data_IF_282980401906
#
_entry.id   IF_282980401906
#
_cell.length_a   1.000
_cell.length_b   1.000
_cell.length_c   1.000
_cell.angle_alpha   90.00
_cell.angle_beta   90.00
_cell.angle_gamma   90.00
#
_symmetry.space_group_name_H-M   'P 1'
#
loop_
_entity.id
_entity.type
_entity.pdbx_description
1 polymer ?
#
# COMPACT_ATOMS: atom_id res chain seq x y z
N UNK A 1 -18.07 -27.87 -7.19
CA UNK A 1 -18.03 -26.73 -6.44
C UNK A 1 -16.44 -26.89 -6.44
N UNK A 2 -15.53 -25.58 -6.94
CA UNK A 2 -14.31 -25.56 -6.64
C UNK A 2 -13.90 -25.61 -4.83
N UNK A 3 -13.10 -26.12 -4.59
CA UNK A 3 -13.11 -25.91 -3.20
C UNK A 3 -12.78 -24.95 -2.23
N UNK A 4 -13.15 -24.68 -1.07
CA UNK A 4 -13.40 -23.16 -0.49
C UNK A 4 -11.65 -22.80 -0.22
N UNK A 5 -11.36 -21.49 -0.40
CA UNK A 5 -10.08 -20.90 0.05
C UNK A 5 -9.53 -20.53 1.47
N UNK A 6 -9.04 -20.35 2.11
CA UNK A 6 -8.75 -19.46 3.13
C UNK A 6 -7.40 -18.53 2.80
N UNK A 7 -7.73 -16.82 3.04
CA UNK A 7 -7.14 -16.02 3.19
C UNK A 7 -6.74 -15.73 4.30
N UNK A 8 -5.43 -15.56 4.85
CA UNK A 8 -4.61 -15.18 6.27
C UNK A 8 -4.20 -13.87 5.84
N UNK A 9 -4.76 -13.05 6.83
CA UNK A 9 -4.24 -11.47 7.14
C UNK A 9 -5.49 -10.62 6.40
N UNK A 10 -5.99 -9.84 7.37
CA UNK A 10 -6.96 -8.86 6.83
C UNK A 10 -6.55 -7.31 6.27
N UNK A 11 -5.40 -7.15 6.12
CA UNK A 11 -4.80 -5.92 5.27
C UNK A 11 -5.19 -5.54 4.32
N UNK A 12 -4.58 -4.58 3.07
CA UNK A 12 -5.18 -4.51 1.89
C UNK A 12 -4.69 -5.42 1.30
N UNK A 13 -3.64 -6.50 1.03
CA UNK A 13 -2.95 -7.50 0.21
C UNK A 13 -3.90 -8.75 0.27
N UNK A 14 -4.24 -8.82 2.06
CA UNK A 14 -5.48 -10.02 2.40
C UNK A 14 -7.25 -9.62 1.39
N UNK A 15 -7.72 -8.58 1.61
CA UNK A 15 -8.41 -8.07 1.21
C UNK A 15 -8.84 -8.20 -0.26
N UNK A 16 -7.46 -7.20 -1.21
CA UNK A 16 -7.62 -7.94 -2.54
C UNK A 16 -7.73 -9.21 -3.23
N UNK A 17 -6.80 -9.95 -2.15
CA UNK A 17 -7.18 -11.76 -2.56
C UNK A 17 -7.97 -12.11 -2.90
N UNK A 18 -8.32 -11.81 -1.46
CA UNK A 18 -9.86 -12.55 -1.14
C UNK A 18 -10.91 -12.43 -2.83
N UNK A 19 -10.86 -10.79 -2.27
CA UNK A 19 -12.20 -10.45 -3.73
C UNK A 19 -11.23 -10.85 -4.78
N UNK A 20 -10.51 -11.17 -5.47
CA UNK A 20 -10.17 -11.45 -7.00
C UNK A 20 -10.15 -12.93 -6.88
N UNK A 21 -9.72 -13.67 -5.50
CA UNK A 21 -10.42 -15.16 -5.97
C UNK A 21 -11.89 -15.44 -5.61
N UNK A 22 -12.92 -14.32 -4.82
CA UNK A 22 -14.13 -14.10 -5.48
C UNK A 22 -14.24 -14.02 -7.01
N UNK A 23 -13.87 -13.07 -7.52
CA UNK A 23 -13.94 -12.29 -8.82
C UNK A 23 -13.81 -14.07 -9.99
N UNK A 24 -12.68 -15.07 -9.17
CA UNK A 24 -12.71 -16.28 -10.10
C UNK A 24 -13.48 -17.87 -9.50
N UNK A 25 -14.88 -17.00 -8.85
CA UNK A 25 -15.81 -18.10 -8.45
C UNK A 25 -15.56 -19.06 -6.86
N UNK A 26 -14.60 -18.54 -6.62
CA UNK A 26 -14.24 -19.27 -5.34
C UNK A 26 -14.49 -18.51 -3.89
N UNK A 27 -15.02 -19.82 -3.31
CA UNK A 27 -15.74 -19.58 -1.89
C UNK A 27 -14.51 -19.41 -0.93
N UNK A 28 -14.30 -17.53 -0.33
CA UNK A 28 -13.18 -17.62 0.65
C UNK A 28 -13.76 -17.53 1.82
N UNK A 29 -12.81 -17.99 2.69
CA UNK A 29 -13.13 -17.74 4.14
C UNK A 29 -11.77 -16.54 4.52
N UNK A 30 -11.75 -15.14 5.01
CA UNK A 30 -10.82 -14.27 5.58
C UNK A 30 -10.31 -14.88 6.73
N UNK A 31 -9.27 -15.14 7.34
CA UNK A 31 -9.19 -15.25 8.80
C UNK A 31 -8.07 -13.89 9.34
N UNK A 32 -8.37 -13.70 10.29
CA UNK A 32 -7.93 -12.22 10.92
C UNK A 32 -7.96 -11.94 12.58
N UNK A 33 -6.79 -11.80 12.96
CA UNK A 33 -6.69 -11.45 14.38
C UNK A 33 -7.32 -10.21 14.95
N UNK A 34 -7.49 -9.08 13.67
CA UNK A 34 -7.92 -7.40 13.89
C UNK A 34 -8.44 -7.14 12.85
N UNK A 35 -8.96 -6.47 12.84
CA UNK A 35 -10.32 -5.71 12.31
C UNK A 35 -9.70 -4.85 10.87
N UNK A 36 -10.06 -4.86 9.67
CA UNK A 36 -9.05 -3.89 8.70
C UNK A 36 -8.74 -2.67 8.92
N UNK A 37 -9.05 -1.80 9.62
CA UNK A 37 -8.69 -0.43 10.38
C UNK A 37 -7.62 -0.96 11.64
N UNK A 38 -7.53 -1.47 12.01
CA UNK A 38 -6.37 -2.06 12.97
C UNK A 38 -4.81 -2.44 12.20
N UNK A 39 -5.23 -2.78 11.23
CA UNK A 39 -4.03 -3.52 10.31
C UNK A 39 -2.42 -1.99 9.99
N UNK A 40 -1.75 -2.55 9.83
CA UNK A 40 -0.79 -2.01 9.40
C UNK A 40 -0.88 -0.91 8.04
N UNK A 41 -1.86 -1.36 7.22
CA UNK A 41 -2.63 -0.63 6.08
C UNK A 41 -3.52 0.51 5.96
N UNK A 42 -3.53 0.98 7.22
CA UNK A 42 -4.44 2.00 7.63
C UNK A 42 -3.36 3.19 7.81
N UNK A 43 -2.37 2.94 8.46
CA UNK A 43 -1.73 3.80 8.58
C UNK A 43 -0.61 4.80 7.29
N UNK A 44 -0.91 3.69 6.03
CA UNK A 44 -0.72 4.41 4.60
C UNK A 44 -1.29 5.68 4.25
N UNK A 45 0.19 6.46 3.82
CA UNK A 45 -0.42 7.32 2.91
C UNK A 45 -1.63 6.70 1.54
N UNK A 46 -1.23 6.05 1.59
CA UNK A 46 -2.16 4.62 0.34
C UNK A 46 -2.58 5.58 -0.72
N UNK A 47 -1.39 6.23 -1.53
CA UNK A 47 -1.20 6.39 -2.98
C UNK A 47 -0.52 5.21 -3.76
N UNK A 48 -1.10 5.41 -4.61
CA UNK A 48 -0.30 4.43 -6.08
C UNK A 48 0.53 4.98 -6.36
N UNK A 49 2.13 4.41 -5.91
CA UNK A 49 3.49 5.38 -6.42
C UNK A 49 4.96 4.16 -6.43
N UNK A 50 5.06 3.85 -7.65
CA UNK A 50 6.09 3.07 -7.67
C UNK A 50 7.60 3.39 -7.00
N UNK A 51 7.18 3.92 -6.37
CA UNK A 51 8.65 4.49 -5.49
C UNK A 51 9.75 3.47 -5.41
N UNK A 52 11.45 3.93 -5.45
CA UNK A 52 12.51 3.63 -4.45
C UNK A 52 12.60 2.01 -5.63
N UNK A 53 12.42 1.94 -6.63
CA UNK A 53 12.27 0.41 -7.33
C UNK A 53 13.24 0.87 -8.61
N UNK A 54 13.61 -0.79 -8.71
CA UNK A 54 14.72 -0.46 -10.18
C UNK A 54 13.54 -1.08 -11.39
N UNK A 55 13.96 -0.76 -12.51
CA UNK A 55 12.76 -0.93 -13.48
C UNK A 55 13.10 -2.29 -13.36
N UNK A 56 11.77 -3.07 -12.96
CA UNK A 56 11.40 -4.45 -13.10
C UNK A 56 10.27 -4.80 -13.71
N UNK A 57 10.14 -5.78 -15.03
CA UNK A 57 8.91 -5.54 -15.71
C UNK A 57 7.67 -6.38 -14.73
N UNK A 58 7.86 -7.32 -13.95
CA UNK A 58 7.09 -7.52 -13.23
C UNK A 58 6.48 -6.93 -12.10
N UNK A 59 7.43 -6.13 -11.34
CA UNK A 59 7.03 -5.36 -10.42
C UNK A 59 6.26 -4.04 -10.94
N UNK A 60 6.27 -3.30 -12.37
CA UNK A 60 5.47 -2.58 -13.06
C UNK A 60 3.86 -3.47 -13.75
N UNK A 61 4.35 -4.68 -14.19
CA UNK A 61 2.83 -5.62 -14.42
C UNK A 61 1.89 -5.75 -13.38
N UNK A 62 2.47 -5.89 -12.32
CA UNK A 62 1.39 -5.97 -10.60
C UNK A 62 1.21 -4.44 -11.00
N UNK A 63 1.91 -3.42 -10.40
CA UNK A 63 1.51 -2.13 -9.97
C UNK A 63 1.01 -1.55 -11.39
N UNK A 64 0.42 -1.78 -12.58
CA UNK A 64 -0.04 -1.45 -13.71
C UNK A 64 -1.47 -1.92 -13.35
N UNK A 65 -1.56 -3.22 -12.85
CA UNK A 65 -2.66 -3.95 -12.48
C UNK A 65 -3.78 -3.48 -11.28
N UNK A 66 -2.90 -2.87 -10.53
CA UNK A 66 -3.26 -2.36 -9.05
C UNK A 66 -3.81 -0.76 -9.46
N UNK A 67 -2.79 -0.49 -10.48
CA UNK A 67 -3.20 0.78 -11.04
C UNK A 67 -4.82 0.91 -11.80
N UNK A 68 -5.57 0.28 -12.54
CA UNK A 68 -5.89 -0.25 -13.49
C UNK A 68 -7.27 -0.64 -12.20
N UNK A 69 -7.42 -1.47 -11.41
CA UNK A 69 -8.76 -1.51 -10.42
C UNK A 69 -8.48 -0.76 -9.29
N UNK A 70 -7.80 0.47 -9.22
CA UNK A 70 -8.06 1.83 -8.11
C UNK A 70 -8.26 2.71 -9.04
N UNK A 71 -8.15 2.97 -10.50
CA UNK A 71 -8.72 3.59 -10.89
C UNK A 71 -10.24 3.64 -11.09
N UNK A 72 -10.57 2.29 -11.68
CA UNK A 72 -11.89 2.06 -11.80
C UNK A 72 -12.68 2.34 -10.38
N UNK A 73 -12.15 2.07 -8.95
CA UNK A 73 -12.69 2.36 -8.26
C UNK A 73 -12.86 3.55 -7.93
N UNK A 74 -12.39 4.69 -8.39
CA UNK A 74 -12.39 6.21 -8.62
C UNK A 74 -13.85 6.45 -9.35
N UNK A 75 -13.85 6.00 -9.78
CA UNK A 75 -15.52 5.96 -10.39
C UNK A 75 -16.69 6.34 -9.21
N UNK A 76 -16.35 5.68 -8.45
CA UNK A 76 -17.64 5.83 -6.76
C UNK A 76 -16.53 6.39 -5.70
N UNK A 77 -16.18 7.81 -5.83
CA UNK A 77 -14.71 7.46 -4.71
C UNK A 77 -15.80 7.94 -3.23
N UNK A 78 -17.35 8.21 -3.14
CA UNK A 78 -17.89 8.21 -2.12
C UNK A 78 -17.93 6.82 -1.48
N UNK A 79 -18.47 5.51 -2.14
CA UNK A 79 -18.09 4.13 -1.98
C UNK A 79 -17.06 3.66 -1.71
N UNK A 80 -15.90 4.04 -2.46
CA UNK A 80 -14.25 3.79 -2.32
C UNK A 80 -13.64 4.11 -1.44
N UNK A 81 -13.74 5.09 -1.24
CA UNK A 81 -12.63 6.39 -0.37
C UNK A 81 -11.42 6.51 -1.53
N UNK A 82 -11.66 6.31 -2.69
CA UNK A 82 -10.57 6.07 -3.70
C UNK A 82 -10.76 7.50 -4.54
N UNK A 83 -9.86 8.01 -5.28
CA UNK A 83 -9.89 9.05 -5.72
C UNK A 83 -8.57 9.95 -6.78
N UNK A 84 -8.59 9.88 -8.06
CA UNK A 84 -7.47 10.51 -8.74
C UNK A 84 -6.99 11.76 -8.85
N UNK A 85 -5.55 12.01 -8.18
CA UNK A 85 -4.93 13.35 -7.86
C UNK A 85 -3.78 13.07 -8.72
N UNK A 86 -3.20 14.88 -9.29
CA UNK A 86 -1.95 15.21 -9.53
C UNK A 86 -0.85 14.41 -8.49
N UNK A 87 -0.15 13.33 -8.90
CA UNK A 87 0.99 13.25 -8.09
C UNK A 87 2.22 14.10 -8.77
N UNK A 88 2.77 15.21 -8.01
CA UNK A 88 4.21 15.40 -8.53
C UNK A 88 5.65 15.00 -7.94
N UNK A 89 6.16 14.78 -8.31
CA UNK A 89 7.58 13.76 -8.03
C UNK A 89 8.58 15.23 -8.32
N UNK A 90 9.35 15.44 -7.22
CA UNK A 90 10.47 16.57 -7.96
C UNK A 90 11.99 15.77 -7.22
N UNK A 91 12.55 16.55 -8.60
CA UNK A 91 14.09 15.81 -8.31
C UNK A 91 15.22 17.19 -8.32
N UNK A 92 15.98 17.10 -7.19
CA UNK A 92 17.13 18.12 -7.11
C UNK A 92 18.35 18.50 -8.25
N UNK A 93 17.95 17.38 -9.61
CA UNK A 93 18.55 17.31 -10.92
C UNK A 93 17.78 17.55 -12.34
N UNK A 94 18.12 17.82 -13.39
CA UNK A 94 16.93 17.45 -14.51
C UNK A 94 16.86 16.06 -14.56
N UNK A 95 15.69 15.83 -14.75
CA UNK A 95 15.27 14.68 -15.32
C UNK A 95 14.99 13.74 -15.87
N UNK A 96 14.83 12.78 -16.79
CA UNK A 96 13.79 12.25 -17.66
C UNK A 96 12.76 11.44 -16.75
N UNK A 97 11.42 11.45 -17.82
CA UNK A 97 10.33 10.87 -16.83
C UNK A 97 10.35 9.79 -16.29
N UNK A 98 9.88 10.05 -15.07
CA UNK A 98 10.49 8.38 -14.13
C UNK A 98 10.27 7.06 -14.87
N UNK A 99 10.83 6.15 -14.93
CA UNK A 99 10.75 5.13 -15.74
C UNK A 99 9.16 4.33 -15.43
N UNK A 100 8.60 4.42 -14.20
CA UNK A 100 7.05 4.04 -14.13
C UNK A 100 6.07 4.83 -14.83
N UNK A 101 6.55 6.18 -15.37
CA UNK A 101 5.36 6.77 -15.78
C UNK A 101 5.39 6.52 -17.09
N UNK A 102 5.95 5.55 -17.64
CA UNK A 102 5.65 5.06 -19.07
C UNK A 102 4.39 4.69 -19.66
N UNK A 103 3.91 3.76 -18.57
CA UNK A 103 2.76 3.44 -18.93
C UNK A 103 1.41 4.45 -18.69
N UNK A 104 1.41 5.71 -18.49
CA UNK A 104 0.41 6.59 -17.78
C UNK A 104 0.64 7.56 -19.11
N UNK A 105 -0.83 7.67 -19.34
CA UNK A 105 -1.08 7.96 -20.64
C UNK A 105 -1.16 10.09 -20.76
N UNK A 106 -0.88 10.70 -18.89
CA UNK A 106 -0.78 11.93 -18.93
C UNK A 106 0.17 12.35 -17.72
N UNK A 107 1.34 12.47 -18.73
CA UNK A 107 2.55 12.98 -17.83
C UNK A 107 2.70 14.29 -18.29
N UNK A 108 3.33 14.92 -17.47
CA UNK A 108 3.44 16.57 -17.48
C UNK A 108 4.99 16.65 -17.19
N UNK A 109 5.56 17.35 -17.75
CA UNK A 109 6.74 18.22 -16.79
C UNK A 109 6.46 19.53 -16.55
N UNK A 110 6.63 19.35 -15.35
CA UNK A 110 6.77 21.03 -14.55
C UNK A 110 7.66 21.71 -15.19
N UNK A 111 7.02 23.28 -15.51
CA UNK A 111 7.70 24.28 -15.48
C UNK A 111 9.15 24.25 -14.66
N UNK A 112 10.45 24.87 -14.75
CA UNK A 112 11.47 24.89 -13.76
C UNK A 112 10.95 26.71 -12.56
N UNK A 113 10.04 27.20 -12.89
CA UNK A 113 9.53 27.90 -12.59
C UNK A 113 8.58 27.82 -11.57
N UNK A 114 8.10 26.38 -11.24
CA UNK A 114 6.47 26.19 -10.85
C UNK A 114 7.56 24.54 -9.76
N UNK A 115 9.21 24.75 -9.71
CA UNK A 115 9.23 23.89 -8.15
C UNK A 115 10.19 25.24 -7.45
N UNK A 116 9.92 23.90 -6.57
CA UNK A 116 10.02 25.01 -5.21
C UNK A 116 11.61 24.64 -5.08
N UNK A 117 12.25 25.49 -4.20
CA UNK A 117 13.47 26.43 -4.47
C UNK A 117 14.56 24.57 -3.71
N UNK A 118 15.68 24.36 -4.80
CA UNK A 118 16.42 23.08 -4.49
C UNK A 118 15.90 22.12 -5.69
N UNK A 119 14.91 22.34 -6.48
CA UNK A 119 14.56 21.25 -7.30
C UNK A 119 14.55 21.97 -8.54
N UNK A 120 15.57 21.03 -9.62
CA UNK A 120 15.42 21.53 -10.64
C UNK A 120 14.71 21.00 -11.91
N UNK A 121 13.66 19.85 -11.90
CA UNK A 121 13.03 19.29 -12.46
C UNK A 121 11.64 18.56 -11.44
N UNK A 122 10.03 18.42 -12.14
CA UNK A 122 9.20 17.75 -11.83
C UNK A 122 8.47 17.26 -12.80
N UNK A 123 7.67 16.08 -12.12
CA UNK A 123 7.00 15.08 -13.32
C UNK A 123 5.64 15.84 -12.71
N UNK A 124 4.54 15.54 -13.13
CA UNK A 124 3.38 15.44 -12.88
C UNK A 124 2.47 14.19 -13.68
N UNK A 125 1.71 13.35 -12.67
CA UNK A 125 0.64 12.22 -13.38
C UNK A 125 -0.19 12.03 -12.49
N UNK A 126 -1.61 11.91 -13.34
CA UNK A 126 -2.69 11.23 -12.30
C UNK A 126 -2.20 9.82 -11.82
N UNK A 127 -2.57 9.69 -10.33
CA UNK A 127 -2.34 8.45 -9.84
C UNK A 127 -4.07 8.36 -8.88
N UNK A 128 -3.94 7.15 -8.49
CA UNK A 128 -5.59 6.95 -7.43
C UNK A 128 -4.89 6.79 -5.99
N UNK A 129 -5.51 7.79 -5.17
CA UNK A 129 -5.06 8.05 -4.00
C UNK A 129 -6.43 7.20 -3.16
N UNK A 130 -5.74 6.34 -2.42
CA UNK A 130 -7.50 6.31 -1.02
C UNK A 130 -7.35 6.65 0.53
N UNK A 131 -8.53 6.90 0.59
CA UNK A 131 -8.82 6.98 2.31
C UNK A 131 -8.21 5.57 2.92
N UNK A 132 -6.98 5.32 3.29
CA UNK A 132 -6.84 3.50 3.65
C UNK A 132 -7.60 3.44 4.83
N UNK A 133 -8.73 3.97 5.56
CA UNK A 133 -9.27 3.23 6.48
C UNK A 133 -10.89 3.24 5.31
N UNK A 134 -11.23 4.10 4.43
CA UNK A 134 -12.51 3.87 3.99
C UNK A 134 -12.14 2.96 2.93
N UNK A 135 -11.49 3.21 2.19
CA UNK A 135 -11.12 1.79 1.32
C UNK A 135 -10.68 0.60 1.79
N UNK A 136 -10.21 -0.03 2.72
CA UNK A 136 -10.25 -1.10 4.12
C UNK A 136 -12.12 -1.53 4.04
N UNK A 137 -12.32 -0.68 4.83
CA UNK A 137 -13.48 -0.95 4.81
C UNK A 137 -14.35 -1.18 3.55
N UNK A 138 -14.05 -0.58 2.25
CA UNK A 138 -15.35 -0.54 1.47
C UNK A 138 -14.74 -2.15 0.60
N UNK A 139 -13.86 -2.68 0.84
CA UNK A 139 -13.08 -3.73 0.66
C UNK A 139 -13.82 -5.09 1.32
N UNK A 140 -13.86 -4.74 2.49
CA UNK A 140 -14.16 -5.82 3.25
C UNK A 140 -15.96 -5.97 3.52
N UNK A 141 -16.65 -4.20 2.88
CA UNK A 141 -18.03 -4.72 2.64
C UNK A 141 -18.42 -5.16 1.56
N UNK A 142 -17.43 -5.09 -0.04
CA UNK A 142 -17.51 -5.98 -0.97
C UNK A 142 -17.67 -7.25 -0.94
N UNK A 143 -16.74 -7.89 0.05
CA UNK A 143 -16.22 -9.01 0.34
C UNK A 143 -17.82 -9.74 0.92
N UNK A 144 -17.72 -9.45 2.22
CA UNK A 144 -18.95 -10.13 2.22
C UNK A 144 -20.15 -9.74 1.75
N UNK A 145 -20.63 -8.68 1.06
CA UNK A 145 -21.79 -9.10 0.09
C UNK A 145 -21.62 -9.73 -1.08
N UNK A 146 -20.58 -10.72 -1.49
CA UNK A 146 -20.48 -11.54 -2.26
C UNK A 146 -20.67 -12.70 -1.63
N UNK A 147 -20.75 -12.80 -0.12
CA UNK A 147 -21.32 -14.25 0.51
C UNK A 147 -19.48 -14.41 1.22
N UNK A 148 -18.56 -13.69 0.91
CA UNK A 148 -17.45 -13.96 1.50
C UNK A 148 -17.54 -14.11 3.12
N UNK A 149 -16.90 -14.32 4.37
CA UNK A 149 -16.60 -15.10 5.63
C UNK A 149 -15.69 -14.28 6.32
N UNK A 150 -15.52 -13.48 6.89
CA UNK A 150 -14.39 -12.87 8.06
C UNK A 150 -14.33 -13.37 9.20
N UNK A 151 -13.80 -14.12 9.28
CA UNK A 151 -14.08 -14.93 10.84
C UNK A 151 -12.24 -14.05 11.85
N UNK A 152 -12.65 -13.51 12.87
CA UNK A 152 -11.13 -12.74 13.81
C UNK A 152 -11.02 -14.73 14.55
N UNK A 153 -9.64 -14.75 13.57
CA UNK A 153 -8.98 -16.17 14.54
C UNK A 153 -7.68 -15.61 14.06
N UNK A 154 -6.91 -15.76 15.03
CA UNK A 154 -5.38 -15.61 14.43
C UNK A 154 -4.61 -17.46 14.00
N UNK A 155 -3.98 -17.58 13.36
CA UNK A 155 -3.80 -18.27 12.50
C UNK A 155 -2.38 -18.50 13.27
N UNK A 156 -1.60 -19.69 13.39
CA UNK A 156 -0.59 -20.25 14.32
C UNK A 156 0.18 -21.46 13.21
N UNK A 157 -0.61 -22.44 12.70
CA UNK A 157 0.01 -22.78 11.98
C UNK A 157 -0.59 -23.26 10.14
N UNK A 158 -0.28 -22.23 9.09
CA UNK A 158 -1.03 -22.95 7.89
C UNK A 158 -0.65 -24.08 7.36
N UNK A 159 0.04 -25.33 7.65
CA UNK A 159 -0.10 -26.51 7.56
C UNK A 159 -1.24 -27.17 7.50
N UNK A 160 -1.82 -26.94 9.06
CA UNK A 160 -3.25 -27.33 9.33
C UNK A 160 -4.01 -26.47 8.82
N UNK A 161 -4.19 -25.25 8.32
CA UNK A 161 -4.66 -24.53 7.64
C UNK A 161 -5.21 -25.35 5.93
N UNK A 162 -4.08 -25.49 5.45
CA UNK A 162 -4.42 -26.12 4.50
C UNK A 162 -4.77 -27.32 4.33
N UNK A 163 -4.33 -27.97 5.52
CA UNK A 163 -5.58 -29.55 5.33
C UNK A 163 -6.53 -29.19 5.48
N UNK A 164 -7.11 -28.31 6.57
CA UNK A 164 -8.75 -27.75 7.19
C UNK A 164 -9.45 -27.62 5.44
N UNK A 165 -8.81 -26.74 4.79
CA UNK A 165 -9.76 -26.34 3.13
C UNK A 165 -8.85 -26.59 1.84
N UNK A 166 -7.89 -26.92 1.92
CA UNK A 166 -7.09 -27.84 0.81
C UNK A 166 -6.63 -26.33 -0.20
N UNK A 167 -7.00 -24.90 0.53
CA UNK A 167 -6.07 -24.00 -0.34
C UNK A 167 -6.18 -22.88 0.44
N UNK A 168 -4.48 -22.73 0.89
CA UNK A 168 -4.46 -20.94 1.95
C UNK A 168 -3.74 -19.99 1.06
N UNK A 169 -3.64 -18.69 0.89
CA UNK A 169 -3.26 -17.71 0.42
C UNK A 169 -2.51 -16.90 1.76
N UNK A 170 -1.47 -17.05 2.37
CA UNK A 170 -0.88 -16.08 3.17
C UNK A 170 -0.42 -15.13 2.80
N UNK A 171 -1.46 -14.00 4.05
CA UNK A 171 -1.06 -12.67 3.26
C UNK A 171 -1.26 -11.44 4.78
N UNK A 172 -0.20 -12.76 5.50
CA UNK A 172 0.14 -12.16 6.87
C UNK A 172 1.04 -10.83 7.10
N UNK A 173 1.51 -10.56 6.26
CA UNK A 173 2.52 -9.30 6.22
C UNK A 173 3.62 -10.03 7.16
N UNK A 174 4.03 -8.74 8.30
CA UNK A 174 4.94 -9.18 9.11
C UNK A 174 4.85 -10.54 10.11
N UNK A 175 3.75 -11.06 9.83
CA UNK A 175 3.72 -11.90 10.91
C UNK A 175 3.91 -13.44 9.88
N UNK A 176 4.21 -13.38 9.06
CA UNK A 176 4.81 -14.28 7.62
C UNK A 176 6.25 -14.71 8.26
N UNK A 177 6.95 -13.49 8.71
CA UNK A 177 8.45 -14.11 9.90
C UNK A 177 8.19 -15.18 10.50
N UNK A 178 7.49 -15.37 11.44
CA UNK A 178 6.83 -16.36 12.32
C UNK A 178 6.30 -17.90 11.50
N UNK A 179 4.97 -17.38 10.83
CA UNK A 179 4.51 -18.44 10.41
C UNK A 179 4.54 -19.12 9.23
N UNK A 180 5.72 -18.43 8.39
CA UNK A 180 6.47 -18.88 7.23
C UNK A 180 7.97 -18.88 7.61
N UNK A 181 8.35 -18.48 8.79
CA UNK A 181 10.17 -19.07 9.27
C UNK A 181 10.81 -17.82 8.05
N UNK A 182 10.25 -17.09 7.73
CA UNK A 182 11.02 -15.98 6.54
C UNK A 182 11.72 -14.94 7.48
N UNK A 183 13.08 -15.56 7.60
CA UNK A 183 13.98 -14.62 8.56
C UNK A 183 14.83 -13.29 7.38
N UNK A 184 13.96 -13.22 6.07
CA UNK A 184 14.52 -12.36 4.99
C UNK A 184 13.56 -10.90 5.32
N UNK A 185 12.74 -11.15 6.20
CA UNK A 185 11.57 -10.34 6.34
C UNK A 185 11.81 -9.28 7.58
N UNK A 186 11.80 -7.61 7.47
CA UNK A 186 12.44 -6.71 8.29
C UNK A 186 10.92 -5.98 8.46
N UNK A 187 11.67 -5.18 9.98
CA UNK A 187 10.16 -3.96 9.77
C UNK A 187 10.74 -2.53 9.18
N UNK A 188 10.64 -1.79 9.00
CA UNK A 188 10.87 -0.59 9.02
C UNK A 188 9.85 0.17 9.40
N UNK A 189 9.96 0.91 10.36
CA UNK A 189 8.81 2.00 11.35
C UNK A 189 8.78 3.12 10.19
N UNK A 190 7.48 3.77 10.43
CA UNK A 190 7.38 4.89 9.67
C UNK A 190 6.73 5.69 10.40
N UNK A 191 6.75 7.08 10.18
CA UNK A 191 5.67 7.95 11.33
C UNK A 191 5.51 8.74 10.28
N UNK A 192 4.20 9.12 10.48
CA UNK A 192 3.41 10.24 9.05
C UNK A 192 1.91 11.17 10.26
N UNK A 193 2.28 12.16 9.69
CA UNK A 193 1.06 13.20 10.44
C UNK A 193 -0.34 13.26 9.98
N UNK A 194 -1.52 12.87 10.06
CA UNK A 194 -2.68 13.43 9.67
C UNK A 194 -2.97 14.36 10.24
N UNK A 195 -3.21 15.29 9.41
CA UNK A 195 -2.80 16.87 9.39
C UNK A 195 -4.76 17.45 8.56
N UNK A 196 -4.50 18.65 8.98
CA UNK A 196 -6.39 19.05 9.07
C UNK A 196 -5.47 19.36 7.03
N UNK A 197 -6.74 18.83 6.20
CA UNK A 197 -6.33 19.61 4.71
C UNK A 197 -6.46 21.45 4.95
N UNK A 198 -5.38 21.92 4.56
CA UNK A 198 -5.17 23.27 4.02
C UNK A 198 -6.42 23.64 2.77
N UNK A 199 -7.33 24.81 2.92
CA UNK A 199 -7.89 25.57 1.88
C UNK A 199 -6.86 25.44 1.07
N UNK A 200 -7.57 25.37 -0.33
CA UNK A 200 -6.83 25.28 -1.98
C UNK A 200 -6.17 23.79 -1.87
N UNK A 201 -5.37 23.43 -1.36
CA UNK A 201 -4.89 22.33 -1.53
C UNK A 201 -5.66 20.91 -2.14
N UNK A 202 -4.58 20.80 -3.25
CA UNK A 202 -5.36 19.76 -4.52
C UNK A 202 -4.07 18.97 -4.93
N UNK A 203 -4.18 18.01 -4.65
CA UNK A 203 -2.78 16.98 -5.40
C UNK A 203 -2.11 16.22 -4.58
N UNK A 204 -1.15 15.60 -5.01
CA UNK A 204 -0.09 15.47 -3.99
C UNK A 204 1.40 15.56 -4.59
N UNK A 205 2.42 15.52 -3.72
CA UNK A 205 3.67 15.84 -3.69
C UNK A 205 4.62 15.22 -3.27
N UNK A 206 6.09 14.91 -3.78
CA UNK A 206 6.48 14.09 -3.29
C UNK A 206 8.02 14.34 -3.64
N UNK A 207 9.11 13.80 -3.25
CA UNK A 207 10.50 13.89 -2.94
C UNK A 207 11.14 12.62 -2.28
N UNK A 208 11.82 11.96 -3.03
CA UNK A 208 11.83 10.23 -2.83
C UNK A 208 13.01 10.06 -2.81
N UNK A 209 14.33 11.51 -2.52
CA UNK A 209 15.73 11.80 -2.45
C UNK A 209 16.77 11.08 -1.56
N UNK A 210 15.65 10.91 -0.54
CA UNK A 210 16.58 10.07 0.43
C UNK A 210 15.40 9.64 1.31
N UNK A 211 15.81 8.07 0.93
CA UNK A 211 15.35 6.75 1.00
C UNK A 211 14.76 6.52 2.88
N UNK A 212 15.29 7.32 3.69
CA UNK A 212 14.93 7.18 5.34
C UNK A 212 14.47 8.54 5.90
N UNK A 213 14.28 9.47 4.67
CA UNK A 213 13.45 10.32 5.12
C UNK A 213 12.84 10.87 3.66
N UNK A 214 11.74 9.96 3.01
CA UNK A 214 10.46 10.10 2.15
C UNK A 214 9.63 11.46 2.57
N UNK A 215 9.50 12.48 1.85
CA UNK A 215 9.27 13.50 1.93
C UNK A 215 7.62 13.52 0.98
N UNK A 216 6.49 13.52 2.05
CA UNK A 216 5.21 13.82 0.58
C UNK A 216 4.28 14.29 1.73
N UNK A 217 3.27 15.27 0.58
CA UNK A 217 2.06 15.24 0.94
C UNK A 217 0.68 15.15 0.39
N UNK A 218 0.24 13.94 0.77
CA UNK A 218 -0.89 13.48 0.18
C UNK A 218 -2.44 14.35 0.65
N UNK A 219 -2.95 14.48 -0.55
CA UNK A 219 -4.12 15.29 -0.12
C UNK A 219 -5.48 13.98 -0.32
N UNK A 220 -6.09 13.80 1.11
CA UNK A 220 -7.01 13.21 0.89
C UNK A 220 -8.74 14.13 0.62
N UNK A 221 -9.48 13.57 1.03
CA UNK A 221 -11.29 13.98 1.21
C UNK A 221 -11.36 15.15 2.28
N UNK A 222 -10.46 14.87 3.78
CA UNK A 222 -11.44 15.53 4.65
C UNK A 222 -9.83 15.60 5.01
N UNK A 223 -8.79 15.53 5.28
CA UNK A 223 -7.48 15.68 5.34
C UNK A 223 -6.61 15.58 4.56
N UNK A 224 -4.83 15.53 4.80
CA UNK A 224 -3.54 15.44 4.50
C UNK A 224 -2.78 14.65 5.18
N UNK A 225 -2.13 13.55 4.49
CA UNK A 225 -0.99 12.73 4.91
C UNK A 225 -0.17 13.57 4.53
N UNK A 226 1.12 13.85 5.53
CA UNK A 226 2.24 14.50 5.71
C UNK A 226 3.58 13.03 5.79
N UNK A 227 4.27 12.80 5.58
CA UNK A 227 5.17 11.82 5.76
C UNK A 227 6.56 12.24 5.20
N UNK A 228 7.46 11.87 5.67
CA UNK A 228 7.54 10.91 6.50
C UNK A 228 9.34 10.35 7.35
N UNK A 229 9.06 8.62 7.66
CA UNK A 229 10.34 8.53 8.35
C UNK A 229 9.93 6.91 7.31
N UNK A 230 11.39 6.08 7.81
CA UNK A 230 11.63 4.99 7.06
C UNK A 230 12.95 4.89 8.01
N UNK A 231 12.82 4.05 9.12
CA UNK A 231 13.58 3.60 10.34
C UNK A 231 13.39 1.91 10.11
N UNK A 232 14.47 1.46 9.71
CA UNK A 232 14.61 0.19 9.63
C UNK A 232 15.13 -0.16 11.15
N UNK A 233 14.39 -1.58 11.77
CA UNK A 233 14.64 -1.88 12.68
C UNK A 233 14.20 -1.44 14.00
N UNK A 234 13.87 -0.38 13.91
CA UNK A 234 13.22 0.16 15.23
C UNK A 234 11.51 0.23 15.01
N UNK A 235 11.26 -0.51 16.33
CA UNK A 235 9.79 -0.77 16.77
C UNK A 235 9.38 -0.15 17.94
N UNK A 236 9.91 1.04 18.50
CA UNK A 236 9.26 2.01 19.26
C UNK A 236 7.86 2.57 18.57
N UNK A 237 7.23 2.63 19.38
CA UNK A 237 5.36 3.73 19.03
C UNK A 237 5.80 5.16 18.92
N UNK A 238 6.50 5.47 20.61
CA UNK A 238 6.76 6.50 20.63
C UNK A 238 6.87 7.57 19.88
N UNK A 239 6.83 8.16 19.37
CA UNK A 239 7.34 9.68 18.30
C UNK A 239 8.27 11.20 19.08
N UNK A 240 9.16 11.63 19.19
CA UNK A 240 9.61 12.37 19.65
C UNK A 240 9.62 14.02 19.05
N UNK A 241 9.14 14.86 19.66
CA UNK A 241 8.54 16.37 19.05
C UNK A 241 9.60 16.35 17.81
N UNK A 242 10.65 16.60 17.66
CA UNK A 242 11.78 16.85 16.82
C UNK A 242 11.62 16.22 15.07
N UNK A 243 10.86 15.07 15.54
CA UNK A 243 10.54 14.14 14.71
C UNK A 243 9.41 14.72 13.68
N UNK A 244 8.20 14.83 14.56
CA UNK A 244 7.24 15.67 13.98
C UNK A 244 7.49 16.83 13.43
N UNK A 245 8.39 17.86 14.18
CA UNK A 245 8.59 19.37 13.43
C UNK A 245 9.63 18.79 12.60
N UNK A 246 9.97 17.89 12.36
CA UNK A 246 11.26 17.76 10.99
C UNK A 246 10.41 17.10 9.58
N UNK A 247 9.09 16.21 10.19
CA UNK A 247 8.21 15.85 9.05
C UNK A 247 7.66 17.73 8.53
N UNK A 248 6.97 18.42 9.74
CA UNK A 248 5.68 19.70 9.04
C UNK A 248 7.01 20.27 8.17
N UNK A 249 8.46 20.79 8.68
CA UNK A 249 9.33 21.18 7.78
C UNK A 249 9.35 21.26 6.51
N UNK A 250 9.72 19.59 6.57
CA UNK A 250 10.49 19.31 5.02
C UNK A 250 9.19 19.42 3.96
N UNK A 251 7.76 19.01 4.82
CA UNK A 251 6.70 18.88 3.64
C UNK A 251 6.42 20.52 3.74
N UNK A 252 6.33 21.20 4.51
CA UNK A 252 5.90 23.03 4.15
C UNK A 252 7.26 23.29 3.05
N UNK A 253 8.64 22.87 3.41
CA UNK A 253 9.36 23.56 1.83
C UNK A 253 9.10 22.64 0.50
N UNK A 254 8.04 21.63 0.67
CA UNK A 254 7.87 21.40 -0.39
C UNK A 254 6.59 21.73 -1.01
N UNK A 255 5.97 22.06 -0.32
CA UNK A 255 4.33 22.54 -0.10
C UNK A 255 3.68 23.74 0.63
N UNK A 256 4.07 24.97 0.78
CA UNK A 256 4.29 25.93 1.39
C UNK A 256 2.46 25.83 2.24
N UNK A 257 1.66 25.80 1.70
CA UNK A 257 0.58 25.50 1.81
C UNK A 257 0.00 24.90 3.05
N UNK A 258 0.94 23.58 3.35
CA UNK A 258 0.68 22.28 4.72
C UNK A 258 1.60 24.06 5.74
N UNK A 259 2.30 24.61 5.41
CA UNK A 259 3.42 25.07 6.73
C UNK A 259 2.42 25.35 8.55
N UNK A 260 0.96 25.58 8.43
CA UNK A 260 0.50 25.94 9.72
C UNK A 260 -0.55 25.03 9.40
N UNK A 261 -0.44 23.72 8.98
CA UNK A 261 -1.49 22.55 9.03
C UNK A 261 -1.25 21.98 10.53
N UNK A 262 -2.47 22.07 11.08
CA UNK A 262 -2.71 21.22 12.54
C UNK A 262 -2.74 20.20 12.39
N UNK A 263 -1.57 19.27 13.02
CA UNK A 263 -2.07 17.74 13.16
C UNK A 263 -2.91 17.33 14.09
N UNK A 264 -3.70 16.22 13.44
CA UNK A 264 -4.75 15.91 14.21
C UNK A 264 -4.01 14.74 14.79
N UNK A 265 -3.32 13.81 14.26
CA UNK A 265 -2.89 12.65 14.56
C UNK A 265 -1.42 11.86 13.93
N UNK A 266 -0.63 11.44 15.26
CA UNK A 266 0.72 11.35 14.85
C UNK A 266 0.72 9.80 14.66
N UNK A 267 0.55 8.90 13.69
CA UNK A 267 0.32 7.70 13.75
C UNK A 267 2.05 6.80 13.01
N UNK A 268 2.10 5.74 13.63
CA UNK A 268 3.30 4.98 13.97
C UNK A 268 2.72 3.99 12.80
N UNK A 269 3.82 3.54 11.78
CA UNK A 269 3.26 2.02 10.73
C UNK A 269 4.65 1.24 10.77
N UNK A 270 4.53 0.06 10.74
CA UNK A 270 5.75 -1.06 10.75
C UNK A 270 5.35 -1.95 9.15
N UNK A 271 6.44 -1.07 8.63
CA UNK A 271 6.57 -1.82 7.15
C UNK A 271 6.95 -3.06 6.95
N UNK A 272 6.12 -4.09 6.24
CA UNK A 272 7.23 -5.68 6.27
C UNK A 272 8.00 -5.56 5.05
N UNK A 273 9.30 -5.17 5.39
CA UNK A 273 9.66 -5.10 4.02
C UNK A 273 10.44 -6.52 3.91
N UNK A 274 11.07 -7.18 3.02
CA UNK A 274 11.46 -7.59 1.95
C UNK A 274 12.40 -7.79 0.79
N UNK A 275 13.25 -8.08 0.58
CA UNK A 275 14.52 -7.77 -0.41
C UNK A 275 13.60 -7.78 -1.98
N UNK A 276 12.19 -8.79 -2.34
CA UNK A 276 11.59 -8.70 -3.03
C UNK A 276 10.26 -9.03 -2.65
N UNK A 277 8.94 -8.89 -3.26
CA UNK A 277 7.51 -9.37 -2.81
C UNK A 277 7.72 -10.59 -2.72
N UNK A 278 7.08 -11.78 -2.05
CA UNK A 278 7.30 -13.03 -2.49
C UNK A 278 5.60 -12.94 -2.79
N UNK A 279 5.29 -13.48 -3.84
CA UNK A 279 4.28 -14.53 -4.23
C UNK A 279 4.82 -15.43 -5.25
N UNK A 280 4.95 -16.37 -4.19
CA UNK A 280 4.86 -17.97 -4.54
C UNK A 280 3.82 -19.33 -3.83
N UNK A 281 3.85 -20.19 -4.35
CA UNK A 281 3.54 -21.48 -4.07
C UNK A 281 4.55 -21.63 -2.97
N UNK A 282 4.05 -22.34 -1.59
CA UNK A 282 5.10 -22.68 -0.77
C UNK A 282 5.84 -24.41 -0.87
N UNK A 283 7.05 -24.97 -1.21
CA UNK A 283 8.11 -25.76 -1.93
C UNK A 283 7.43 -26.95 -0.65
N UNK A 284 7.17 -26.59 0.12
CA UNK A 284 7.08 -28.33 1.12
C UNK A 284 5.25 -28.20 1.61
N UNK A 285 4.46 -27.67 1.50
CA UNK A 285 3.27 -27.14 1.88
C UNK A 285 2.12 -27.29 0.26
N UNK A 286 1.86 -28.16 -0.39
CA UNK A 286 1.57 -28.13 -1.22
C UNK A 286 -0.49 -27.63 -0.79
N UNK A 287 -1.07 -26.71 -1.83
CA UNK A 287 -2.19 -25.81 -1.65
C UNK A 287 -1.82 -24.62 -1.05
N UNK A 288 -0.61 -24.15 -0.48
CA UNK A 288 -0.07 -23.03 0.29
C UNK A 288 0.59 -21.77 -0.88
N UNK A 289 0.03 -20.81 -1.07
CA UNK A 289 0.90 -19.73 -1.57
C UNK A 289 0.82 -18.52 -0.86
N UNK A 290 2.15 -17.96 -0.80
CA UNK A 290 2.82 -16.69 0.17
C UNK A 290 2.15 -15.55 -0.80
N UNK A 291 1.47 -14.67 -0.46
CA UNK A 291 1.51 -13.09 -0.76
C UNK A 291 1.91 -11.64 0.35
N UNK A 292 2.63 -11.69 0.16
CA UNK A 292 3.50 -10.63 1.60
C UNK A 292 4.83 -10.02 1.18
N UNK A 293 5.63 -9.40 2.31
CA UNK A 293 6.72 -8.54 2.12
C UNK A 293 7.04 -7.58 1.15
N UNK A 294 5.77 -6.70 1.00
CA UNK A 294 5.31 -5.71 0.24
C UNK A 294 6.14 -4.54 0.57
N UNK A 295 6.83 -4.03 1.71
CA UNK A 295 7.33 -3.00 2.08
C UNK A 295 5.93 -1.74 2.43
N UNK A 296 6.93 -0.43 1.78
CA UNK A 296 5.84 0.49 1.31
C UNK A 296 4.74 0.60 0.60
N UNK A 297 5.09 -0.47 -0.55
CA UNK A 297 4.30 -0.90 -1.65
C UNK A 297 3.02 -1.25 -1.73
N UNK A 298 2.02 -1.66 -0.74
CA UNK A 298 1.64 -2.71 -0.31
C UNK A 298 -0.21 -2.08 -1.24
N UNK A 299 -0.48 -0.78 -1.16
CA UNK A 299 -1.31 -0.59 -2.44
C UNK A 299 -1.26 -0.45 -3.61
N UNK A 300 0.33 -0.21 -4.12
CA UNK A 300 0.35 -0.17 -5.52
C UNK A 300 1.05 -1.34 -6.19
N UNK A 301 0.93 -2.07 -5.12
CA UNK A 301 0.95 -3.83 -5.98
C UNK A 301 -0.08 -4.85 -5.43
N UNK A 302 -1.25 -4.24 -4.60
CA UNK A 302 -2.09 -5.25 -3.87
C UNK A 302 -2.75 -6.19 -4.63
N UNK A 303 -3.50 -5.50 -6.10
CA UNK A 303 -4.23 -6.24 -6.94
C UNK A 303 -3.68 -6.91 -7.90
N UNK A 304 -2.38 -6.68 -8.43
CA UNK A 304 -1.31 -7.64 -9.20
C UNK A 304 -0.95 -8.75 -8.45
N UNK A 305 -0.48 -8.29 -7.13
CA UNK A 305 0.18 -9.87 -6.10
C UNK A 305 -0.82 -10.46 -6.05
N UNK A 306 -2.15 -9.84 -5.59
CA UNK A 306 -3.65 -10.77 -5.56
C UNK A 306 -3.90 -11.67 -6.90
N UNK A 307 -3.83 -11.29 -8.44
CA UNK A 307 -3.95 -12.21 -9.21
C UNK A 307 -2.70 -12.80 -9.43
N UNK A 308 -1.89 -12.71 -9.29
CA UNK A 308 -0.54 -13.60 -9.45
C UNK A 308 -0.95 -14.88 -8.10
N UNK A 309 -1.24 -14.15 -7.22
CA UNK A 309 -1.55 -15.31 -6.14
C UNK A 309 -2.48 -16.18 -6.13
N UNK A 310 -3.69 -16.05 -6.46
CA UNK A 310 -5.19 -16.49 -7.17
C UNK A 310 -4.76 -17.54 -8.59
N UNK A 311 -3.43 -17.26 -9.61
CA UNK A 311 -2.81 -17.23 -10.51
C UNK A 311 -2.24 -18.83 -10.37
N UNK A 312 -1.98 -18.84 -9.27
CA UNK A 312 -0.50 -20.12 -8.82
C UNK A 312 -2.06 -20.70 -7.92
N UNK A 313 -2.79 -20.25 -6.90
CA UNK A 313 -3.76 -21.77 -6.95
C UNK A 313 -4.58 -22.04 -7.59
N UNK A 314 -5.12 -21.54 -8.67
CA UNK A 314 -5.67 -22.28 -9.40
C UNK A 314 -5.26 -23.33 -10.57
N UNK A 315 -3.51 -23.44 -10.51
CA UNK A 315 -3.15 -24.37 -11.50
C UNK A 315 -3.01 -24.76 -10.68
N UNK A 316 -3.70 -26.32 -10.24
CA UNK A 316 -3.42 -27.60 -9.50
C UNK A 316 -2.93 -28.28 -10.90
N UNK A 317 -1.71 -28.78 -11.24
CA UNK A 317 -1.38 -29.96 -12.43
C UNK A 317 -2.08 -31.18 -11.42
#
# INVERSE_FOLDING_TARGET
VTAPVTVVGGGVTGLTTALELQDRGRAVTLLTPELPHHTTSVVAAAIWHPFFQRPDPLYLRRATTALHRLTALAADPAASGVRVRTLTEFFPAATEAPWWTRELPERHRARPADCPPGYASAWAVPVPVADAARYLAHLAERFAARGGRIEHRQVSDLAAEVARTGGVVNCTGYGSAALAGDRSLSLVRGVVLRCAKPEGLHGCWIDDGDPRRPTYVVEREHDAVLGGTADPGLVATAVPDETVADILARCARLVPAVADARVLEVRVGFRPARGTVRVERDPYIPGLVHNYGHGGAGFTLSWGCATDAADLLGTTH
#
